data_IF_119542777124
#
_entry.id   IF_119542777124
#
_cell.length_a   1.000
_cell.length_b   1.000
_cell.length_c   1.000
_cell.angle_alpha   90.00
_cell.angle_beta   90.00
_cell.angle_gamma   90.00
#
_symmetry.space_group_name_H-M   'P 1'
#
loop_
_entity.id
_entity.type
_entity.pdbx_description
1 polymer ?
#
# COMPACT_ATOMS: atom_id res chain seq x y z
N UNK A 1 -4.76 -19.07 -5.02
CA UNK A 1 -6.06 -17.56 -4.11
C UNK A 1 -7.48 -18.00 -4.46
N UNK A 2 -7.48 -17.71 -5.97
CA UNK A 2 -8.55 -18.04 -6.62
C UNK A 2 -9.61 -19.11 -6.07
N UNK A 3 -8.88 -20.20 -5.85
CA UNK A 3 -9.29 -21.43 -5.67
C UNK A 3 -9.63 -21.60 -3.99
N UNK A 4 -9.45 -20.23 -2.83
CA UNK A 4 -9.85 -20.07 -1.77
C UNK A 4 -10.20 -18.95 -1.12
N UNK A 5 -10.81 -18.14 -1.92
CA UNK A 5 -11.06 -17.08 -1.42
C UNK A 5 -12.70 -16.83 -2.36
N UNK A 6 -12.85 -17.35 -3.25
CA UNK A 6 -13.80 -17.16 -4.48
C UNK A 6 -12.96 -16.48 -5.86
N UNK A 7 -13.64 -16.49 -6.87
CA UNK A 7 -13.09 -16.30 -8.35
C UNK A 7 -13.76 -14.61 -8.28
N UNK A 8 -14.66 -14.09 -7.31
CA UNK A 8 -15.72 -13.25 -7.93
C UNK A 8 -15.18 -11.69 -7.31
N UNK A 9 -15.39 -10.73 -8.45
CA UNK A 9 -15.02 -9.33 -7.39
C UNK A 9 -15.74 -9.37 -6.43
N UNK A 10 -16.80 -9.04 -6.44
CA UNK A 10 -17.68 -8.78 -5.14
C UNK A 10 -17.90 -10.01 -4.33
N UNK A 11 -16.36 -10.66 -4.16
CA UNK A 11 -16.68 -11.53 -2.96
C UNK A 11 -16.77 -10.99 -1.59
N UNK A 12 -17.64 -11.55 -0.27
CA UNK A 12 -17.90 -10.73 0.52
C UNK A 12 -15.99 -10.92 1.31
N UNK A 13 -15.51 -12.09 0.87
CA UNK A 13 -14.27 -12.41 2.00
C UNK A 13 -13.18 -11.00 1.82
N UNK A 14 -13.50 -10.49 0.18
CA UNK A 14 -12.62 -8.96 -0.08
C UNK A 14 -12.84 -7.74 0.85
N UNK A 15 -14.05 -7.54 1.32
CA UNK A 15 -14.58 -6.46 2.14
C UNK A 15 -14.13 -6.63 3.49
N UNK A 16 -14.03 -6.09 4.28
CA UNK A 16 -13.68 -5.59 5.84
C UNK A 16 -14.56 -5.01 6.29
N UNK A 17 -15.46 -5.94 7.59
CA UNK A 17 -16.84 -5.67 8.49
C UNK A 17 -16.53 -4.32 8.48
N UNK A 18 -15.65 -3.49 8.75
CA UNK A 18 -15.57 -2.51 9.55
C UNK A 18 -15.66 -0.73 7.75
N UNK A 19 -15.72 -1.38 6.80
CA UNK A 19 -15.71 -1.07 5.76
C UNK A 19 -16.45 -0.74 5.49
N UNK A 20 -17.51 0.33 6.27
CA UNK A 20 -18.90 0.29 5.74
C UNK A 20 -19.34 0.89 4.33
N UNK A 21 -18.47 2.21 3.92
CA UNK A 21 -19.01 2.62 2.94
C UNK A 21 -18.74 1.36 1.69
N UNK A 22 -17.22 1.19 1.00
CA UNK A 22 -17.30 -0.31 0.25
C UNK A 22 -18.10 -1.03 0.16
N UNK A 23 -18.52 -1.83 1.65
CA UNK A 23 -19.22 -2.47 1.68
C UNK A 23 -20.81 -2.53 1.62
N UNK A 24 -21.56 -1.37 1.73
CA UNK A 24 -22.63 -0.94 1.62
C UNK A 24 -22.86 -1.12 -0.40
N UNK A 25 -21.84 -0.20 -0.80
CA UNK A 25 -21.66 -0.15 -2.52
C UNK A 25 -21.39 -1.81 -2.84
N UNK A 26 -20.67 -2.53 -2.44
CA UNK A 26 -20.72 -3.85 -2.65
C UNK A 26 -21.68 -4.96 -2.65
N UNK A 27 -23.14 -5.06 -1.12
CA UNK A 27 -23.69 -5.48 -1.33
C UNK A 27 -24.58 -5.95 -2.51
N UNK A 28 -24.50 -4.37 -2.84
CA UNK A 28 -25.88 -4.67 -4.52
C UNK A 28 -25.35 -5.45 -5.65
N UNK A 29 -24.04 -6.04 -5.08
CA UNK A 29 -23.23 -6.86 -6.48
C UNK A 29 -23.08 -8.13 -6.15
N UNK A 30 -23.36 -8.66 -4.46
CA UNK A 30 -22.73 -9.79 -3.76
C UNK A 30 -23.52 -11.26 -4.75
N UNK A 31 -24.40 -10.68 -4.98
CA UNK A 31 -25.63 -11.73 -6.01
C UNK A 31 -25.42 -11.84 -7.95
N UNK A 32 -25.26 -10.22 -8.14
CA UNK A 32 -25.08 -9.78 -9.52
C UNK A 32 -24.07 -10.35 -10.08
N UNK A 33 -24.22 -11.04 -11.52
CA UNK A 33 -23.43 -11.65 -12.57
C UNK A 33 -22.28 -11.22 -13.12
N UNK A 34 -22.92 -9.57 -13.23
CA UNK A 34 -22.04 -9.20 -13.67
C UNK A 34 -21.04 -8.24 -12.80
N UNK A 35 -20.13 -9.12 -12.60
CA UNK A 35 -18.51 -8.93 -11.88
C UNK A 35 -17.56 -7.39 -11.97
N UNK A 36 -17.64 -6.97 -13.31
CA UNK A 36 -17.07 -5.71 -13.83
C UNK A 36 -18.18 -4.57 -14.15
N UNK A 37 -19.27 -4.83 -14.06
CA UNK A 37 -20.59 -3.81 -14.32
C UNK A 37 -20.02 -2.27 -13.23
N UNK A 38 -19.20 -1.09 -14.59
CA UNK A 38 -19.53 -0.29 -13.55
C UNK A 38 -21.03 0.81 -13.49
N UNK A 39 -21.82 0.02 -13.33
CA UNK A 39 -23.42 0.39 -13.08
C UNK A 39 -24.52 -0.12 -12.20
N UNK A 40 -24.98 0.71 -11.08
CA UNK A 40 -25.77 0.34 -10.51
C UNK A 40 -27.25 -0.10 -10.80
N UNK A 41 -27.13 -1.58 -10.32
CA UNK A 41 -28.18 -2.64 -11.14
C UNK A 41 -29.67 -1.99 -11.16
N UNK A 42 -30.28 -0.88 -9.91
CA UNK A 42 -30.98 -0.10 -10.28
C UNK A 42 -31.30 1.27 -10.99
N UNK A 43 -29.84 1.46 -11.27
CA UNK A 43 -30.15 2.95 -12.21
C UNK A 43 -28.86 2.47 -12.92
N UNK A 44 -28.88 2.42 -14.17
CA UNK A 44 -28.03 1.67 -15.22
C UNK A 44 -27.05 2.92 -15.91
N UNK A 45 -27.37 4.45 -15.63
CA UNK A 45 -26.41 5.79 -15.86
C UNK A 45 -25.93 5.96 -15.12
N UNK A 46 -25.78 5.56 -13.68
CA UNK A 46 -24.92 5.82 -12.63
C UNK A 46 -23.88 4.96 -12.66
N UNK A 47 -22.41 4.97 -12.68
CA UNK A 47 -21.65 4.35 -12.79
C UNK A 47 -21.20 4.18 -10.93
N UNK A 48 -20.80 2.95 -11.03
CA UNK A 48 -20.74 2.76 -9.53
C UNK A 48 -19.64 1.05 -9.30
N UNK A 49 -18.55 1.55 -8.69
CA UNK A 49 -17.72 0.58 -8.52
C UNK A 49 -17.52 0.08 -7.33
N UNK A 50 -17.31 -0.76 -6.22
CA UNK A 50 -16.80 -1.02 -4.83
C UNK A 50 -15.27 -1.60 -5.31
N UNK A 51 -14.39 -0.96 -4.31
CA UNK A 51 -13.16 -1.68 -4.25
C UNK A 51 -13.12 -2.81 -3.34
N UNK A 52 -12.33 -3.40 -2.99
CA UNK A 52 -12.07 -4.17 -1.94
C UNK A 52 -11.11 -3.38 -1.15
N UNK A 53 -11.52 -4.04 0.30
CA UNK A 53 -10.62 -3.27 1.68
C UNK A 53 -9.64 -4.04 1.83
N UNK A 54 -9.03 -5.36 1.06
CA UNK A 54 -7.72 -5.53 1.23
C UNK A 54 -7.09 -5.74 -0.26
N UNK A 55 -5.99 -5.00 -0.33
CA UNK A 55 -5.24 -5.02 -1.49
C UNK A 55 -3.34 -5.69 -1.09
N UNK A 56 -3.30 -5.89 -1.89
CA UNK A 56 -2.23 -6.95 -2.01
C UNK A 56 -0.77 -5.65 -2.17
N UNK A 57 0.20 -5.67 -1.06
CA UNK A 57 0.78 -4.85 -1.54
C UNK A 57 1.63 -4.71 -2.87
N UNK A 58 0.95 -2.98 -3.43
CA UNK A 58 1.93 -2.95 -4.75
C UNK A 58 3.91 -3.21 -4.48
N UNK A 59 4.42 -3.41 -3.61
CA UNK A 59 5.95 -3.55 -3.77
C UNK A 59 6.40 -5.05 -3.84
N UNK A 60 5.18 -5.71 -3.42
CA UNK A 60 5.19 -7.38 -3.57
C UNK A 60 4.56 -8.01 -4.96
N UNK A 61 4.38 -6.50 -5.86
CA UNK A 61 3.71 -7.18 -6.92
C UNK A 61 4.70 -6.66 -8.44
N UNK A 62 5.44 -5.88 -7.85
CA UNK A 62 6.39 -5.63 -8.92
C UNK A 62 7.48 -6.22 -8.64
N UNK A 63 8.33 -6.34 -9.67
CA UNK A 63 10.12 -6.70 -9.79
C UNK A 63 10.88 -5.84 -8.85
N UNK A 64 11.67 -5.57 -8.03
CA UNK A 64 12.38 -5.31 -6.71
C UNK A 64 12.90 -4.03 -7.65
N UNK A 65 13.87 -4.30 -8.21
CA UNK A 65 14.16 -3.15 -9.20
C UNK A 65 13.40 -1.84 -9.67
N UNK A 66 12.51 -1.93 -9.08
CA UNK A 66 11.27 -0.78 -9.28
C UNK A 66 11.41 0.44 -8.19
N UNK A 67 11.26 -0.29 -6.88
CA UNK A 67 11.89 0.36 -5.84
C UNK A 67 12.66 0.30 -5.32
N UNK A 68 13.85 -0.18 -6.30
CA UNK A 68 15.85 -0.01 -5.85
C UNK A 68 16.26 1.06 -4.39
N UNK A 69 16.92 0.65 -3.84
CA UNK A 69 17.61 1.43 -2.85
C UNK A 69 17.93 2.26 -3.65
N UNK A 70 19.09 2.12 -4.71
CA UNK A 70 19.25 3.09 -5.59
C UNK A 70 19.20 3.80 -6.54
N UNK A 71 17.46 3.90 -6.14
CA UNK A 71 17.10 4.80 -7.44
C UNK A 71 15.76 3.78 -7.68
N UNK A 72 14.66 4.12 -7.93
CA UNK A 72 13.25 4.09 -8.55
C UNK A 72 13.74 3.89 -9.78
N UNK A 73 13.07 2.66 -10.53
CA UNK A 73 13.76 2.10 -11.76
C UNK A 73 12.01 2.61 -12.66
N UNK A 74 11.74 3.18 -13.73
CA UNK A 74 10.62 2.89 -14.50
C UNK A 74 10.44 1.71 -14.72
N UNK A 75 9.04 1.07 -14.25
CA UNK A 75 8.66 -0.43 -14.72
C UNK A 75 8.55 -0.76 -16.25
N UNK A 76 8.10 0.37 -17.16
CA UNK A 76 8.18 0.72 -18.39
C UNK A 76 9.65 0.55 -19.37
N UNK A 77 10.80 0.71 -18.29
CA UNK A 77 11.65 0.65 -18.78
C UNK A 77 12.65 -1.15 -18.94
N UNK A 78 11.85 -2.27 -18.81
CA UNK A 78 12.94 -3.40 -18.51
C UNK A 78 10.89 -4.09 -18.00
N UNK A 79 11.72 -5.49 -19.13
CA UNK A 79 10.52 -6.49 -19.42
C UNK A 79 10.28 -7.05 -18.06
N UNK A 80 10.45 -7.65 -17.08
CA UNK A 80 10.74 -8.32 -15.79
C UNK A 80 9.62 -7.43 -14.90
N UNK A 81 9.68 -5.88 -15.51
CA UNK A 81 9.14 -5.27 -13.96
C UNK A 81 7.79 -5.35 -13.23
N UNK A 82 6.90 -5.28 -14.22
CA UNK A 82 5.91 -6.06 -13.75
C UNK A 82 5.20 -7.76 -13.59
N UNK A 83 6.40 -8.21 -13.68
CA UNK A 83 6.41 -9.63 -13.13
C UNK A 83 6.37 -9.87 -11.38
N UNK A 84 5.68 -10.20 -11.22
CA UNK A 84 5.43 -10.81 -9.60
C UNK A 84 6.28 -11.46 -9.01
N UNK A 85 7.15 -10.52 -8.20
CA UNK A 85 8.84 -11.82 -7.24
C UNK A 85 7.93 -13.19 -6.20
N UNK A 86 8.58 -13.96 -6.64
CA UNK A 86 8.64 -15.77 -5.90
C UNK A 86 8.79 -14.99 -4.63
N UNK A 87 7.88 -15.48 -3.46
CA UNK A 87 6.75 -15.64 -2.07
C UNK A 87 8.72 -15.68 -1.63
N UNK A 88 9.43 -16.85 -1.97
CA UNK A 88 11.00 -16.66 -1.99
C UNK A 88 12.31 -15.86 -1.57
N UNK A 89 12.02 -14.52 -2.59
CA UNK A 89 13.02 -13.65 -2.40
C UNK A 89 12.30 -12.97 -1.29
N UNK A 90 11.55 -12.76 -0.69
CA UNK A 90 11.43 -11.87 0.64
C UNK A 90 12.30 -12.61 1.89
N UNK A 91 13.50 -11.52 1.83
CA UNK A 91 14.09 -11.45 3.31
C UNK A 91 13.90 -11.49 4.44
N UNK A 92 12.69 -10.31 4.51
CA UNK A 92 12.13 -10.21 6.02
C UNK A 92 10.96 -10.47 5.85
N UNK A 93 10.28 -12.03 5.91
CA UNK A 93 8.54 -12.27 6.32
C UNK A 93 8.36 -11.79 7.01
N UNK A 94 8.50 -11.43 8.60
CA UNK A 94 7.66 -11.04 9.51
C UNK A 94 7.52 -9.63 9.62
N UNK A 95 8.75 -8.68 8.33
CA UNK A 95 8.42 -7.57 8.72
C UNK A 95 8.06 -6.87 7.41
N UNK A 96 8.14 -7.41 6.15
CA UNK A 96 7.25 -6.97 5.09
C UNK A 96 5.98 -7.73 4.95
N UNK A 97 4.95 -6.67 4.47
CA UNK A 97 3.77 -6.50 4.40
C UNK A 97 3.31 -7.19 3.35
N UNK A 98 2.44 -8.39 3.30
CA UNK A 98 1.89 -8.87 1.94
C UNK A 98 0.35 -8.08 1.51
N UNK A 99 -0.61 -8.86 2.25
CA UNK A 99 -1.75 -7.76 2.29
C UNK A 99 -2.07 -6.66 3.25
N UNK A 100 -2.81 -5.46 2.75
CA UNK A 100 -3.03 -4.82 4.27
C UNK A 100 -4.14 -4.17 3.39
N UNK A 101 -4.86 -4.21 4.88
CA UNK A 101 -6.76 -3.07 4.69
C UNK A 101 -6.21 -1.47 3.78
N UNK A 102 -6.59 -1.58 3.03
CA UNK A 102 -6.01 -0.07 1.93
C UNK A 102 -7.03 1.21 2.67
N UNK A 103 -8.48 1.03 3.42
CA UNK A 103 -8.71 2.06 3.82
C UNK A 103 -8.67 2.44 5.62
N UNK A 104 -8.84 3.37 6.21
CA UNK A 104 -8.71 3.54 7.44
C UNK A 104 -10.10 3.29 7.94
N UNK A 105 -9.61 1.98 8.50
CA UNK A 105 -10.59 1.18 9.43
C UNK A 105 -10.72 1.47 10.98
N UNK A 106 -9.58 1.73 11.35
CA UNK A 106 -9.50 1.74 12.83
C UNK A 106 -9.01 3.06 13.50
N UNK A 107 -9.75 3.31 14.23
CA UNK A 107 -9.90 4.78 15.14
C UNK A 107 -9.76 5.65 13.83
N UNK A 108 -11.14 5.88 12.75
CA UNK A 108 -11.01 6.61 12.11
C UNK A 108 -12.07 7.89 12.41
N UNK A 109 -11.58 9.22 11.99
CA UNK A 109 -12.03 10.22 12.42
C UNK A 109 -13.55 10.71 11.76
N UNK A 110 -13.88 9.60 10.68
CA UNK A 110 -15.01 9.95 10.46
C UNK A 110 -15.67 9.19 9.47
N UNK A 111 -16.78 8.74 8.88
CA UNK A 111 -17.22 7.50 7.85
C UNK A 111 -16.43 8.19 6.91
N UNK A 112 -16.27 9.40 6.27
CA UNK A 112 -15.37 9.43 4.91
C UNK A 112 -14.83 10.98 5.05
N UNK A 113 -13.73 10.98 4.34
CA UNK A 113 -12.95 11.73 3.69
C UNK A 113 -13.56 13.44 3.32
N UNK A 114 -13.57 14.18 3.70
CA UNK A 114 -14.39 15.52 2.91
C UNK A 114 -13.20 15.96 1.34
N UNK A 115 -12.40 15.55 1.84
CA UNK A 115 -11.58 16.19 0.78
C UNK A 115 -11.52 14.95 -0.70
N UNK A 116 -12.33 13.80 -0.84
CA UNK A 116 -12.61 12.78 -1.51
C UNK A 116 -14.38 13.34 -2.11
N UNK A 117 -14.49 13.58 -3.65
CA UNK A 117 -15.75 13.42 -4.29
C UNK A 117 -16.15 11.99 -4.88
N UNK A 118 -17.14 11.52 -5.10
CA UNK A 118 -17.64 11.02 -5.78
C UNK A 118 -18.90 9.69 -4.61
N UNK A 119 -18.69 8.28 -5.38
CA UNK A 119 -19.44 7.23 -5.03
C UNK A 119 -18.60 6.86 -3.91
N UNK A 120 -16.76 6.66 -3.42
CA UNK A 120 -16.42 6.36 -2.59
C UNK A 120 -15.41 7.08 -1.63
N UNK A 121 -15.98 7.86 -0.92
CA UNK A 121 -15.11 8.77 -0.09
C UNK A 121 -14.42 8.44 1.20
N UNK A 122 -14.20 7.05 1.10
CA UNK A 122 -13.83 6.68 2.17
C UNK A 122 -12.09 6.72 2.33
N UNK A 123 -11.36 6.78 3.54
CA UNK A 123 -10.44 7.43 4.18
C UNK A 123 -9.13 6.17 3.73
N UNK A 124 -8.46 6.62 3.00
CA UNK A 124 -7.23 5.83 2.62
C UNK A 124 -6.56 5.70 4.18
N UNK A 125 -5.24 4.36 4.11
CA UNK A 125 -4.79 3.76 5.36
C UNK A 125 -4.03 4.30 6.03
N UNK A 126 -3.12 5.22 5.16
CA UNK A 126 -2.26 6.90 4.94
C UNK A 126 -2.75 7.64 5.03
N UNK A 127 -4.02 8.16 5.56
CA UNK A 127 -4.26 9.96 5.71
C UNK A 127 -4.28 10.04 7.05
N UNK A 128 -4.32 9.12 7.87
CA UNK A 128 -4.26 8.94 9.62
C UNK A 128 -3.12 8.79 10.14
N UNK A 129 -2.32 9.71 11.06
CA UNK A 129 -1.36 9.03 11.69
C UNK A 129 -1.41 7.72 12.94
N UNK A 130 -3.15 8.02 13.74
CA UNK A 130 -3.13 7.02 14.37
C UNK A 130 -4.14 5.79 13.66
N UNK A 131 -3.92 5.67 12.39
CA UNK A 131 -4.53 4.54 11.48
C UNK A 131 -3.29 3.25 11.90
N UNK A 132 -4.46 2.72 11.95
CA UNK A 132 -3.38 0.93 12.46
C UNK A 132 -4.41 -0.12 11.58
N UNK A 133 -4.30 -0.33 10.20
CA UNK A 133 -4.33 -1.38 9.67
C UNK A 133 -3.93 -2.96 10.22
N UNK A 134 -4.66 -3.51 10.00
CA UNK A 134 -4.68 -5.06 9.94
C UNK A 134 -3.83 -5.40 8.75
N UNK A 135 -2.83 -6.11 8.95
CA UNK A 135 -1.97 -6.68 7.92
C UNK A 135 -1.13 -8.11 7.97
N UNK A 136 -1.31 -8.65 6.85
CA UNK A 136 -0.62 -9.69 6.70
C UNK A 136 0.78 -9.75 6.31
N UNK A 137 1.44 -10.79 7.20
CA UNK A 137 2.77 -11.09 6.45
C UNK A 137 3.10 -12.24 5.91
N UNK A 138 4.61 -11.78 5.10
CA UNK A 138 4.93 -12.66 4.24
C UNK A 138 5.26 -14.07 4.63
N UNK A 139 5.30 -14.22 6.14
CA UNK A 139 5.80 -15.86 6.91
C UNK A 139 4.27 -16.01 7.55
N UNK A 140 3.12 -15.51 6.81
CA UNK A 140 1.41 -15.84 7.59
C UNK A 140 1.18 -15.44 8.53
N UNK A 141 1.68 -14.42 9.02
CA UNK A 141 1.40 -13.82 10.33
C UNK A 141 0.28 -12.76 9.99
N UNK A 142 -0.21 -12.25 10.76
CA UNK A 142 -1.12 -11.24 10.84
C UNK A 142 -0.97 -10.31 11.79
N UNK A 143 -1.02 -9.08 12.00
CA UNK A 143 -0.55 -8.29 12.68
C UNK A 143 -1.16 -6.56 12.66
N UNK A 144 -2.09 -6.10 13.58
CA UNK A 144 -2.05 -4.44 13.84
C UNK A 144 -0.83 -4.11 13.39
N UNK A 145 -0.46 -3.16 12.48
CA UNK A 145 0.50 -2.21 12.09
C UNK A 145 0.19 -0.70 12.25
N UNK A 146 0.57 0.25 12.69
CA UNK A 146 -0.03 1.64 12.71
C UNK A 146 1.20 2.52 11.76
N UNK A 147 -0.04 3.02 11.32
CA UNK A 147 0.88 4.03 9.96
C UNK A 147 2.48 5.32 10.56
N UNK A 148 1.57 5.61 12.13
CA UNK A 148 2.85 6.07 13.06
C UNK A 148 3.93 5.29 13.52
N UNK A 149 3.75 3.69 13.33
CA UNK A 149 5.05 3.03 13.86
C UNK A 149 6.10 2.91 12.41
N UNK A 150 5.31 2.76 11.23
CA UNK A 150 6.14 2.89 9.78
C UNK A 150 6.39 3.83 9.80
N UNK A 151 6.61 5.43 9.97
CA UNK A 151 7.18 6.72 9.98
C UNK A 151 8.30 6.50 10.63
N UNK A 152 8.28 5.97 12.07
CA UNK A 152 9.07 6.20 13.50
C UNK A 152 10.02 5.30 12.55
N UNK A 153 9.21 3.72 11.88
CA UNK A 153 10.59 2.75 11.41
C UNK A 153 11.44 3.64 10.30
N UNK A 154 10.61 4.24 9.28
CA UNK A 154 11.15 4.94 8.08
C UNK A 154 12.07 5.79 8.44
N UNK A 155 11.98 6.69 9.60
CA UNK A 155 13.19 7.55 9.74
C UNK A 155 14.13 7.42 10.52
N UNK A 156 14.34 5.76 11.24
CA UNK A 156 15.05 5.72 11.76
C UNK A 156 15.99 4.66 10.93
N UNK A 157 15.40 4.11 9.84
CA UNK A 157 16.12 3.77 8.36
C UNK A 157 16.71 4.75 7.81
N UNK A 158 16.37 5.70 7.19
CA UNK A 158 16.79 6.82 6.83
C UNK A 158 18.62 7.30 8.07
N UNK A 159 18.33 7.18 9.36
CA UNK A 159 19.46 7.82 10.02
C UNK A 159 20.68 6.49 9.61
N UNK A 160 20.45 5.36 9.20
CA UNK A 160 21.03 4.26 9.48
C UNK A 160 21.58 4.47 7.56
N UNK A 161 20.59 4.25 6.87
CA UNK A 161 20.92 4.46 5.72
C UNK A 161 21.97 5.56 5.58
N UNK A 162 21.96 6.89 5.81
CA UNK A 162 23.14 7.83 6.07
C UNK A 162 24.62 7.46 5.46
N UNK A 163 24.53 6.30 7.51
CA UNK A 163 25.65 5.58 7.51
C UNK A 163 26.20 4.54 6.53
N UNK A 164 25.47 4.04 5.64
CA UNK A 164 26.37 3.10 5.09
C UNK A 164 25.79 3.22 3.49
N UNK A 165 26.62 4.05 2.56
CA UNK A 165 26.42 4.05 1.42
C UNK A 165 26.72 3.07 0.64
N UNK A 166 25.89 2.42 0.13
CA UNK A 166 26.56 1.23 -0.06
C UNK A 166 25.79 1.00 -1.83
N UNK A 167 25.83 2.43 -2.24
CA UNK A 167 25.17 2.27 -3.68
C UNK A 167 26.51 2.97 -4.96
N UNK A 168 26.65 2.09 -5.75
CA UNK A 168 28.35 2.00 -6.64
C UNK A 168 27.76 3.29 -7.30
N UNK A 169 26.85 4.11 -7.43
CA UNK A 169 26.92 5.63 -8.10
C UNK A 169 26.59 6.82 -6.68
N UNK A 170 26.90 7.54 -6.42
CA UNK A 170 26.82 8.63 -5.37
C UNK A 170 25.55 9.23 -5.85
N UNK A 171 24.87 8.78 -4.86
CA UNK A 171 23.44 8.78 -4.38
C UNK A 171 23.07 10.58 -5.02
N UNK A 172 23.47 10.91 -5.99
CA UNK A 172 22.90 12.62 -6.24
C UNK A 172 23.76 12.40 -7.53
N UNK A 173 23.50 11.37 -8.51
CA UNK A 173 24.09 11.33 -9.55
C UNK A 173 22.28 11.66 -10.39
N UNK A 174 22.69 12.98 -11.02
CA UNK A 174 21.31 13.42 -11.90
C UNK A 174 20.74 12.06 -12.80
N UNK A 175 21.39 11.05 -13.32
CA UNK A 175 21.16 10.15 -14.29
C UNK A 175 20.36 8.59 -13.26
N UNK A 176 20.40 8.53 -11.71
CA UNK A 176 20.54 7.45 -10.65
C UNK A 176 19.27 7.65 -10.31
N UNK A 177 18.65 8.88 -10.37
CA UNK A 177 17.25 9.40 -9.06
C UNK A 177 18.42 9.47 -7.87
N UNK A 178 17.40 9.49 -6.77
CA UNK A 178 18.08 10.06 -5.59
C UNK A 178 17.92 8.59 -4.41
N UNK A 179 19.22 7.99 -3.90
CA UNK A 179 19.26 6.85 -3.05
C UNK A 179 18.10 7.06 -2.53
N UNK A 180 17.14 5.72 -2.10
CA UNK A 180 16.03 6.22 -0.84
C UNK A 180 16.95 5.60 0.05
N UNK A 181 16.98 6.52 1.27
CA UNK A 181 17.26 6.40 2.29
C UNK A 181 16.45 5.80 3.86
N UNK A 182 15.44 5.37 3.24
CA UNK A 182 14.13 5.21 3.98
C UNK A 182 13.67 3.43 4.12
N UNK A 183 12.23 3.27 4.80
CA UNK A 183 11.82 1.72 4.03
C UNK A 183 10.98 2.39 3.23
N UNK A 184 10.39 3.30 2.50
CA UNK A 184 9.81 3.50 1.33
C UNK A 184 10.39 4.20 0.55
N UNK A 185 10.30 4.25 -0.63
CA UNK A 185 10.67 4.91 -1.94
C UNK A 185 10.40 5.51 -2.48
N UNK A 186 10.62 7.24 -2.23
CA UNK A 186 10.06 8.59 -2.46
C UNK A 186 10.59 8.33 -4.32
N UNK A 187 11.12 8.53 -4.76
CA UNK A 187 10.99 8.29 -6.07
C UNK A 187 9.88 7.54 -7.10
N UNK A 188 9.77 6.35 -6.66
CA UNK A 188 8.37 5.42 -6.89
C UNK A 188 7.09 6.36 -6.65
N UNK A 189 7.29 7.16 -5.36
CA UNK A 189 5.94 7.46 -5.05
C UNK A 189 5.78 8.94 -5.55
N UNK A 190 6.35 9.64 -5.76
CA UNK A 190 6.54 10.63 -6.70
C UNK A 190 6.13 10.34 -8.05
N UNK A 191 7.06 9.32 -8.82
CA UNK A 191 6.43 8.70 -10.28
C UNK A 191 5.12 8.32 -10.27
N UNK A 192 4.21 8.38 -8.71
CA UNK A 192 2.93 7.71 -9.08
C UNK A 192 2.13 8.92 -8.60
N UNK A 193 2.65 10.42 -8.70
CA UNK A 193 1.95 11.22 -7.97
C UNK A 193 1.49 11.41 -6.74
N UNK A 194 2.45 10.89 -5.90
CA UNK A 194 2.21 10.89 -4.26
C UNK A 194 3.54 11.20 -3.51
N UNK A 195 3.57 12.56 -3.69
CA UNK A 195 4.35 13.15 -3.40
C UNK A 195 4.80 13.40 -1.65
N UNK A 196 3.70 13.69 -1.16
CA UNK A 196 3.56 13.54 0.17
C UNK A 196 3.78 12.13 0.75
N UNK A 197 3.76 11.07 0.34
CA UNK A 197 2.90 9.40 0.41
C UNK A 197 1.98 9.22 -0.28
N UNK A 198 1.84 8.31 -0.12
CA UNK A 198 0.25 7.35 -0.84
C UNK A 198 -0.91 7.81 0.13
N UNK A 199 -1.82 9.14 -1.01
CA UNK A 199 -2.83 9.73 -0.30
C UNK A 199 -3.02 10.64 1.01
N UNK A 200 -1.53 11.15 1.10
CA UNK A 200 -0.72 11.96 1.80
C UNK A 200 -1.16 13.34 1.78
N UNK A 201 -1.58 13.85 0.75
CA UNK A 201 -2.10 15.13 -0.09
C UNK A 201 -3.29 15.26 0.86
N UNK A 202 -4.17 14.49 0.85
CA UNK A 202 -5.36 14.57 1.59
C UNK A 202 -5.38 13.89 3.04
N UNK A 203 -4.48 13.57 3.95
CA UNK A 203 -4.20 13.47 5.47
C UNK A 203 -5.17 13.86 6.04
N UNK A 204 -6.07 14.07 6.37
CA UNK A 204 -6.00 14.24 7.85
C UNK A 204 -5.44 15.20 9.20
N UNK A 205 -4.11 14.70 9.29
CA UNK A 205 -3.86 15.54 10.61
C UNK A 205 -2.78 16.73 9.92
N UNK A 206 -2.56 16.35 8.68
CA UNK A 206 -1.43 16.92 7.77
C UNK A 206 0.38 16.91 8.16
N UNK A 207 0.24 15.34 9.45
CA UNK A 207 1.29 15.26 9.52
C UNK A 207 1.44 14.33 8.71
N UNK A 208 0.77 13.13 8.40
CA UNK A 208 1.23 11.88 7.62
C UNK A 208 2.63 12.38 6.52
N UNK A 209 3.35 11.63 6.15
CA UNK A 209 3.99 11.23 4.84
C UNK A 209 4.76 10.31 5.00
N UNK A 210 3.93 9.07 4.38
CA UNK A 210 4.64 7.66 4.33
C UNK A 210 3.71 7.21 3.19
N UNK A 211 4.43 6.17 2.19
CA UNK A 211 4.05 5.36 1.84
C UNK A 211 4.41 3.64 2.20
N UNK A 212 4.65 3.90 3.54
CA UNK A 212 4.26 2.27 4.73
C UNK A 212 3.14 1.13 3.76
N UNK A 213 3.66 0.04 3.54
CA UNK A 213 3.12 -0.81 2.86
C UNK A 213 3.14 -1.23 1.30
N UNK A 214 3.11 0.32 0.85
CA UNK A 214 2.71 0.86 -0.82
C UNK A 214 4.15 0.64 -1.07
N UNK A 215 4.99 1.43 -1.22
CA UNK A 215 6.17 1.67 -1.94
C UNK A 215 7.22 1.99 -0.99
N UNK A 216 7.72 0.49 -0.57
CA UNK A 216 8.78 -0.34 0.18
C UNK A 216 9.80 -0.06 -0.81
N UNK A 217 10.94 -0.11 -0.09
CA UNK A 217 12.52 -0.11 -0.55
C UNK A 217 12.88 -0.98 -0.69
N UNK A 218 13.15 -1.20 -2.29
CA UNK A 218 14.13 -3.09 -2.75
C UNK A 218 12.42 -3.86 -2.37
N UNK A 219 11.04 -3.42 -3.05
CA UNK A 219 10.42 -3.68 -2.44
C UNK A 219 10.03 -5.48 -1.92
N UNK A 220 9.71 -6.44 -2.31
CA UNK A 220 9.52 -7.85 -1.62
C UNK A 220 10.88 -8.36 -0.83
N UNK A 221 12.12 -7.83 -1.45
CA UNK A 221 13.70 -7.77 -0.87
C UNK A 221 13.83 -6.99 0.34
N UNK A 222 12.71 -5.47 0.72
CA UNK A 222 12.95 -4.95 1.71
C UNK A 222 12.20 -5.20 2.90
N UNK A 223 12.01 -4.20 3.70
CA UNK A 223 11.19 -4.23 4.64
C UNK A 223 10.23 -2.92 5.04
N UNK A 224 8.96 -3.39 5.83
CA UNK A 224 8.10 -2.14 5.74
C UNK A 224 8.01 -1.10 7.51
N UNK A 225 8.93 -2.74 8.12
CA UNK A 225 9.14 -1.71 9.32
C UNK A 225 10.21 -2.13 9.87
N UNK A 226 10.54 -2.03 10.98
CA UNK A 226 12.06 -2.50 11.63
C UNK A 226 11.53 -3.26 12.95
N UNK A 227 12.31 -4.81 13.29
CA UNK A 227 12.14 -5.11 14.59
C UNK A 227 12.00 -4.15 15.86
N UNK A 228 11.06 -4.73 16.82
CA UNK A 228 11.46 -3.60 17.86
C UNK A 228 12.64 -4.48 18.35
N UNK A 229 13.35 -3.27 18.67
CA UNK A 229 14.36 -3.88 19.58
C UNK A 229 13.98 -4.56 21.12
N UNK A 230 14.01 -5.91 21.21
CA UNK A 230 13.71 -6.66 22.67
C UNK A 230 13.87 -5.54 23.82
N UNK A 231 13.01 -5.57 24.65
CA UNK A 231 13.14 -4.90 26.26
C UNK A 231 14.26 -5.86 26.81
#
# INVERSE_FOLDING_TARGET
FNSYVGDRWYDKVFFAPKDVIPMRIAENFFDYPGEFTPYDPSDTQTQIVAYPSYVWSPSAMYHPDVSGMCGFRDPRSFAAAFKSPAVGQCKFPDLKSRMIEHHWLQNNESESNPSFAGTDPSWLVTQGYNSSPVTLFFDGHVSVKGVREGMDADKRAEVLANNNNICSVECNNPDAGECEKGLWNRGLSSFMGHDSGYGGDSAYDTLVNTSVHFYTTNGIRGRDFLSSEGN
#
